data_IF_240104702380
#
_entry.id   IF_240104702380
#
_cell.length_a   1.000
_cell.length_b   1.000
_cell.length_c   1.000
_cell.angle_alpha   90.00
_cell.angle_beta   90.00
_cell.angle_gamma   90.00
#
_symmetry.space_group_name_H-M   'P 1'
#
loop_
_entity.id
_entity.type
_entity.pdbx_description
1 polymer ?
#
# COMPACT_ATOMS: atom_id res chain seq x y z
N UNK A 1 47.48 15.78 -22.76
CA UNK A 1 46.63 14.90 -23.46
C UNK A 1 44.99 15.32 -22.86
N UNK A 2 44.05 15.82 -23.59
CA UNK A 2 42.68 16.47 -23.16
C UNK A 2 42.42 15.02 -23.53
N UNK A 3 41.89 14.46 -22.74
CA UNK A 3 40.72 13.10 -22.08
C UNK A 3 39.29 13.65 -22.81
N UNK A 4 39.25 13.24 -24.28
CA UNK A 4 37.98 13.82 -24.57
C UNK A 4 36.96 13.10 -23.66
N UNK A 5 36.58 13.50 -22.85
CA UNK A 5 35.02 12.74 -22.05
C UNK A 5 33.94 13.43 -23.11
N UNK A 6 33.70 12.06 -24.23
CA UNK A 6 32.03 12.27 -24.26
C UNK A 6 31.26 12.97 -23.39
N UNK A 7 30.10 13.87 -23.54
CA UNK A 7 29.43 14.23 -22.50
C UNK A 7 28.10 13.33 -22.51
N UNK A 8 28.20 12.68 -23.31
CA UNK A 8 26.72 11.35 -23.75
C UNK A 8 27.15 10.32 -22.76
N UNK A 9 28.23 9.56 -22.58
CA UNK A 9 28.72 8.49 -22.07
C UNK A 9 28.45 9.01 -20.54
N UNK A 10 28.75 9.60 -20.04
CA UNK A 10 28.81 10.32 -18.72
C UNK A 10 26.91 10.66 -18.42
N UNK A 11 26.18 11.05 -19.30
CA UNK A 11 25.29 11.37 -18.90
C UNK A 11 23.97 9.90 -18.95
N UNK A 12 24.65 8.97 -19.72
CA UNK A 12 24.15 7.13 -19.58
C UNK A 12 24.88 6.64 -18.58
N UNK A 13 25.71 6.94 -18.34
CA UNK A 13 26.12 6.42 -16.90
C UNK A 13 25.55 6.86 -15.88
N UNK A 14 25.13 7.88 -16.03
CA UNK A 14 24.31 8.68 -14.38
C UNK A 14 22.95 8.04 -14.36
N UNK A 15 22.41 8.07 -15.70
CA UNK A 15 21.20 7.15 -16.03
C UNK A 15 21.10 5.87 -15.41
N UNK A 16 22.19 5.18 -16.19
CA UNK A 16 21.96 3.80 -15.06
C UNK A 16 22.00 3.51 -14.48
N UNK A 17 22.66 4.47 -12.92
CA UNK A 17 23.22 4.63 -11.69
C UNK A 17 21.66 4.91 -11.31
N UNK A 18 21.12 5.86 -11.60
CA UNK A 18 19.70 6.20 -10.79
C UNK A 18 18.65 5.11 -11.30
N UNK A 19 18.42 4.83 -12.43
CA UNK A 19 17.82 3.67 -12.79
C UNK A 19 17.84 2.30 -11.90
N UNK A 20 19.08 2.05 -11.51
CA UNK A 20 19.75 0.89 -11.05
C UNK A 20 19.15 1.39 -9.21
N UNK A 21 19.17 2.34 -8.81
CA UNK A 21 19.18 2.58 -7.62
C UNK A 21 17.56 2.47 -7.02
N UNK A 22 16.69 3.22 -8.20
CA UNK A 22 15.39 3.62 -8.19
C UNK A 22 15.12 1.68 -8.43
N UNK A 23 15.37 0.87 -9.02
CA UNK A 23 14.95 -0.60 -9.29
C UNK A 23 15.10 -1.20 -8.20
N UNK A 24 16.69 -0.83 -7.25
CA UNK A 24 16.67 -1.04 -5.46
C UNK A 24 15.71 -0.82 -4.85
N UNK A 25 15.50 0.36 -4.97
CA UNK A 25 14.71 0.62 -3.55
C UNK A 25 12.79 0.53 -4.04
N UNK A 26 12.83 0.64 -5.32
CA UNK A 26 11.79 -0.16 -5.61
C UNK A 26 11.03 -1.71 -5.27
N UNK A 27 12.61 -2.68 -5.15
CA UNK A 27 12.57 -4.38 -4.97
C UNK A 27 12.05 -4.13 -3.73
N UNK A 28 13.09 -3.15 -2.88
CA UNK A 28 12.83 -3.32 -1.61
C UNK A 28 11.34 -2.67 -0.94
N UNK A 29 10.95 -1.91 -1.55
CA UNK A 29 9.41 -1.71 -0.81
C UNK A 29 8.38 -2.93 -1.29
N UNK A 30 8.70 -3.53 -2.81
CA UNK A 30 7.71 -4.23 -3.30
C UNK A 30 8.13 -5.80 -2.35
N UNK A 31 9.41 -6.17 -1.64
CA UNK A 31 9.94 -6.96 -1.21
C UNK A 31 9.12 -6.83 0.05
N UNK A 32 9.19 -5.99 0.77
CA UNK A 32 8.65 -5.69 2.49
C UNK A 32 6.78 -5.55 2.02
N UNK A 33 6.06 -4.50 1.18
CA UNK A 33 5.01 -5.04 1.22
C UNK A 33 4.63 -6.79 0.85
N UNK A 34 5.21 -7.79 0.04
CA UNK A 34 4.91 -8.75 -0.06
C UNK A 34 5.11 -9.72 0.79
N UNK A 35 6.14 -9.45 1.55
CA UNK A 35 6.41 -10.11 3.03
C UNK A 35 5.02 -9.89 4.24
N UNK A 36 4.68 -8.56 4.04
CA UNK A 36 3.59 -7.84 4.80
C UNK A 36 2.24 -8.85 4.54
N UNK A 37 1.83 -8.53 3.13
CA UNK A 37 0.84 -9.26 2.33
C UNK A 37 0.68 -10.79 2.57
N UNK A 38 2.09 -11.44 2.33
CA UNK A 38 1.44 -13.29 2.91
C UNK A 38 1.74 -13.42 4.12
N UNK A 39 2.03 -12.63 5.11
CA UNK A 39 2.28 -12.37 6.20
C UNK A 39 0.52 -12.26 6.95
N UNK A 40 0.23 -11.28 6.19
CA UNK A 40 -1.31 -11.39 7.12
C UNK A 40 -2.33 -11.86 6.21
N UNK A 41 -2.19 -12.79 5.12
CA UNK A 41 -2.38 -14.21 4.36
C UNK A 41 -2.86 -14.98 5.28
N UNK A 42 -1.39 -15.46 6.05
CA UNK A 42 -0.99 -16.59 6.64
C UNK A 42 -1.79 -16.32 8.00
N UNK A 43 -1.93 -15.30 8.55
CA UNK A 43 -2.52 -15.14 9.89
C UNK A 43 -4.07 -14.58 9.78
N UNK A 44 -4.42 -14.62 8.81
CA UNK A 44 -5.92 -14.83 8.82
C UNK A 44 -6.66 -15.70 9.40
N UNK A 45 -5.99 -16.67 9.60
CA UNK A 45 -6.06 -18.28 9.92
C UNK A 45 -6.11 -18.10 11.56
N UNK A 46 -5.40 -17.59 12.17
CA UNK A 46 -5.00 -16.84 13.52
C UNK A 46 -5.54 -15.77 13.85
N UNK A 47 -6.71 -15.84 14.53
CA UNK A 47 -7.31 -14.76 15.15
C UNK A 47 -6.45 -13.77 16.26
N UNK A 48 -5.85 -13.20 15.95
CA UNK A 48 -4.35 -12.18 16.51
C UNK A 48 -5.16 -11.40 17.66
N UNK A 49 -4.70 -11.24 19.05
CA UNK A 49 -4.96 -10.88 20.17
C UNK A 49 -4.55 -9.25 20.33
N UNK A 50 -4.62 -8.96 19.02
CA UNK A 50 -4.33 -7.24 19.14
C UNK A 50 -4.80 -6.86 17.65
N UNK A 51 -5.12 -5.72 18.07
CA UNK A 51 -4.98 -4.41 16.87
C UNK A 51 -3.84 -4.29 16.22
N UNK A 52 -4.08 -4.88 15.01
CA UNK A 52 -2.52 -4.46 13.71
C UNK A 52 -2.35 -3.61 12.70
N UNK A 53 -3.31 -2.36 13.33
CA UNK A 53 -2.66 -0.78 13.27
C UNK A 53 -2.27 -0.37 14.46
N UNK A 54 -2.69 -0.14 15.79
CA UNK A 54 -2.35 0.56 16.79
C UNK A 54 -1.72 -0.39 17.55
N UNK A 55 -1.68 -1.43 17.88
CA UNK A 55 -1.41 -2.51 18.63
C UNK A 55 -1.89 -2.83 19.92
N UNK A 56 -3.11 -2.23 20.45
CA UNK A 56 -3.90 -2.31 20.99
C UNK A 56 -4.13 -3.91 21.58
N UNK A 57 -4.01 -4.09 22.78
CA UNK A 57 -4.86 -5.82 23.25
C UNK A 57 -6.23 -5.44 23.72
N UNK A 58 -6.52 -6.65 24.33
CA UNK A 58 -7.55 -6.82 25.29
C UNK A 58 -8.91 -5.90 25.14
N UNK A 59 -9.17 -5.46 23.71
CA UNK A 59 -10.69 -4.89 23.15
C UNK A 59 -10.90 -5.83 22.07
N UNK A 60 -12.19 -5.83 21.86
CA UNK A 60 -13.14 -5.73 20.91
C UNK A 60 -12.37 -5.84 19.39
N UNK A 61 -12.34 -6.76 18.43
CA UNK A 61 -11.86 -6.69 17.58
C UNK A 61 -13.01 -6.95 16.69
N UNK A 62 -12.45 -6.39 14.86
CA UNK A 62 -13.22 -6.68 14.14
C UNK A 62 -12.44 -6.76 12.52
N UNK A 63 -12.99 -7.15 11.57
CA UNK A 63 -11.93 -7.67 10.31
C UNK A 63 -12.47 -6.50 9.51
N UNK A 64 -11.44 -5.55 9.22
CA UNK A 64 -11.26 -4.95 8.31
C UNK A 64 -10.67 -5.47 6.52
N UNK A 65 -11.67 -5.29 5.94
CA UNK A 65 -11.53 -5.52 3.95
C UNK A 65 -10.74 -4.46 3.50
N UNK A 66 -9.85 -4.87 3.06
CA UNK A 66 -8.36 -3.79 2.61
C UNK A 66 -8.86 -2.94 1.56
N UNK A 67 -9.43 -3.62 0.61
CA UNK A 67 -10.04 -3.07 -0.69
C UNK A 67 -11.33 -2.75 -0.40
N UNK A 68 -12.08 -3.90 0.53
CA UNK A 68 -13.65 -3.20 0.89
C UNK A 68 -14.33 -4.58 0.27
N UNK A 69 -15.44 -5.15 1.03
CA UNK A 69 -16.06 -6.62 1.17
C UNK A 69 -16.28 -6.96 -0.07
N UNK A 70 -16.44 -5.69 -1.26
CA UNK A 70 -17.13 -6.05 -2.58
C UNK A 70 -15.28 -6.30 -3.51
N UNK A 71 -14.51 -6.10 -3.24
CA UNK A 71 -13.55 -6.36 -4.63
C UNK A 71 -12.13 -7.00 -3.92
N UNK A 72 -12.45 -7.61 -2.38
CA UNK A 72 -11.24 -8.60 -2.00
C UNK A 72 -11.45 -9.03 -0.71
N UNK A 73 -11.70 -10.46 -0.48
CA UNK A 73 -11.74 -11.06 0.40
C UNK A 73 -10.43 -10.73 1.71
N UNK A 74 -9.79 -10.17 1.50
CA UNK A 74 -8.18 -10.08 2.68
C UNK A 74 -8.89 -9.17 3.42
N UNK A 75 -9.09 -9.34 4.90
CA UNK A 75 -8.57 -8.49 6.34
C UNK A 75 -7.90 -8.16 6.87
N UNK A 76 -7.39 -7.29 7.46
CA UNK A 76 -6.76 -7.30 8.64
C UNK A 76 -7.78 -6.97 10.68
N UNK A 77 -7.12 -7.59 10.91
CA UNK A 77 -7.48 -7.45 12.43
C UNK A 77 -7.61 -6.16 13.16
N UNK A 78 -8.53 -4.93 13.38
CA UNK A 78 -8.83 -4.17 13.81
C UNK A 78 -9.68 -3.84 15.44
N UNK A 79 -8.79 -2.69 16.35
CA UNK A 79 -10.05 -2.82 17.21
C UNK A 79 -10.78 -1.57 16.21
N UNK A 80 -12.08 -1.45 17.39
CA UNK A 80 -13.22 -0.76 16.54
C UNK A 80 -12.50 0.81 16.52
N UNK A 81 -12.10 1.55 17.27
CA UNK A 81 -11.84 2.56 16.83
C UNK A 81 -11.07 2.94 15.26
N UNK A 82 -9.99 1.80 15.69
CA UNK A 82 -9.15 2.07 13.82
C UNK A 82 -10.20 1.45 12.51
N UNK A 83 -11.01 0.66 12.90
CA UNK A 83 -12.20 0.21 11.94
C UNK A 83 -13.05 1.04 11.53
N UNK A 84 -13.40 1.98 12.66
CA UNK A 84 -14.46 3.32 12.09
C UNK A 84 -13.76 4.27 10.89
N UNK A 85 -12.61 4.39 11.51
CA UNK A 85 -11.44 5.32 10.82
C UNK A 85 -11.24 5.13 9.29
N UNK A 86 -10.94 4.00 9.38
CA UNK A 86 -10.90 3.13 7.96
C UNK A 86 -12.03 3.41 7.35
N UNK A 87 -12.82 3.14 7.79
CA UNK A 87 -14.46 3.05 7.18
C UNK A 87 -14.74 4.61 6.57
N UNK A 88 -14.47 5.42 7.32
CA UNK A 88 -15.03 7.08 6.45
C UNK A 88 -14.05 6.95 6.15
N UNK A 89 -12.79 6.57 6.12
CA UNK A 89 -12.14 7.21 4.55
C UNK A 89 -11.92 6.37 3.87
N UNK A 90 -12.42 5.13 3.22
CA UNK A 90 -12.71 4.66 2.37
C UNK A 90 -14.42 4.92 1.45
N UNK A 91 -15.12 5.26 2.30
CA UNK A 91 -16.55 6.00 1.82
C UNK A 91 -16.32 7.55 0.85
N UNK A 92 -15.22 8.15 0.94
CA UNK A 92 -14.98 9.38 0.06
C UNK A 92 -13.87 8.67 -1.20
N UNK A 93 -13.71 7.13 -1.17
CA UNK A 93 -12.72 7.32 -2.56
C UNK A 93 -13.85 7.38 -3.74
N UNK A 94 -13.07 6.87 -4.42
CA UNK A 94 -13.47 6.61 -6.35
C UNK A 94 -15.04 6.35 -6.57
N UNK A 95 -15.98 6.75 -6.89
CA UNK A 95 -17.39 6.35 -6.62
C UNK A 95 -17.34 4.79 -7.29
N UNK A 96 -17.15 4.96 -8.02
CA UNK A 96 -16.78 2.91 -8.88
C UNK A 96 -16.10 2.01 -7.61
N UNK A 97 -15.87 2.46 -6.07
CA UNK A 97 -15.43 1.43 -5.06
C UNK A 97 -17.01 1.23 -5.02
N UNK A 98 -18.13 1.83 -4.98
CA UNK A 98 -19.21 1.45 -4.43
C UNK A 98 -20.01 0.50 -5.09
N UNK A 99 -19.50 0.05 -6.56
CA UNK A 99 -20.14 -0.84 -6.94
C UNK A 99 -18.70 -2.27 -7.78
N UNK A 100 -19.62 -3.38 -7.45
CA UNK A 100 -18.93 -4.26 -7.54
C UNK A 100 -18.45 -4.57 -8.90
N UNK A 101 -17.22 -4.13 -9.13
CA UNK A 101 -16.05 -5.04 -10.61
C UNK A 101 -15.56 -6.34 -11.04
N UNK A 102 -15.47 -6.56 -11.71
CA UNK A 102 -15.02 -7.44 -12.55
C UNK A 102 -13.24 -7.06 -12.93
N UNK A 103 -13.30 -5.70 -13.11
CA UNK A 103 -11.71 -5.35 -13.67
C UNK A 103 -10.82 -5.93 -12.20
N UNK A 104 -10.00 -6.86 -12.60
CA UNK A 104 -8.87 -6.81 -11.86
C UNK A 104 -8.17 -6.07 -11.46
N UNK A 105 -7.88 -5.01 -12.58
CA UNK A 105 -6.92 -3.61 -12.36
C UNK A 105 -7.69 -2.87 -11.24
N UNK A 106 -8.98 -2.49 -11.58
CA UNK A 106 -9.66 -1.96 -10.59
C UNK A 106 -9.43 -2.09 -9.08
N UNK A 107 -9.86 -3.20 -8.80
CA UNK A 107 -9.51 -4.43 -7.61
C UNK A 107 -8.08 -4.13 -7.03
N UNK A 108 -7.20 -4.46 -7.71
CA UNK A 108 -6.02 -3.94 -7.43
C UNK A 108 -5.49 -2.71 -7.45
N UNK A 109 -6.45 -1.07 -8.00
CA UNK A 109 -6.03 -0.06 -7.75
C UNK A 109 -6.85 0.00 -6.03
N UNK A 110 -8.02 -0.37 -5.57
CA UNK A 110 -8.45 -0.44 -4.49
C UNK A 110 -7.65 -0.79 -3.09
N UNK A 111 -7.13 -2.44 -3.63
CA UNK A 111 -6.20 -2.86 -2.92
C UNK A 111 -5.36 -2.37 -2.30
N UNK A 112 -4.28 -1.52 -3.08
CA UNK A 112 -3.48 -0.43 -2.90
C UNK A 112 -3.59 1.13 -2.14
N UNK A 113 -4.93 1.17 -2.57
CA UNK A 113 -5.61 2.06 -1.50
C UNK A 113 -5.91 2.01 -0.10
N UNK A 114 -6.19 0.55 -0.03
CA UNK A 114 -6.79 0.17 1.45
C UNK A 114 -5.17 0.09 2.02
N UNK A 115 -4.35 -0.44 1.66
CA UNK A 115 -2.76 -0.58 2.14
C UNK A 115 -2.28 1.01 2.21
N UNK A 116 -2.82 1.62 1.72
CA UNK A 116 -2.10 3.26 1.41
C UNK A 116 -2.69 3.47 3.29
N UNK A 117 -4.61 3.46 3.48
CA UNK A 117 -4.91 4.01 4.34
C UNK A 117 -5.07 3.51 5.65
N UNK A 118 -4.74 2.13 5.21
CA UNK A 118 -4.14 1.40 6.83
C UNK A 118 -2.76 1.46 7.33
N UNK A 119 -1.99 2.08 6.43
CA UNK A 119 -0.21 2.28 6.59
C UNK A 119 0.21 3.89 7.24
N UNK A 120 -0.82 4.96 6.54
CA UNK A 120 -1.31 6.24 7.23
C UNK A 120 -1.50 6.19 8.45
N UNK A 121 -2.44 5.66 8.77
CA UNK A 121 -2.86 5.50 10.65
C UNK A 121 -2.14 4.76 10.77
N UNK A 122 -1.07 3.13 10.40
CA UNK A 122 -0.46 3.14 11.45
C UNK A 122 0.56 3.75 11.99
N UNK A 123 1.13 5.32 10.96
CA UNK A 123 2.13 6.14 11.11
C UNK A 123 1.84 6.71 12.17
N UNK A 124 0.27 7.16 12.30
CA UNK A 124 -0.31 8.16 13.28
C UNK A 124 -0.51 7.43 14.37
N UNK A 125 -0.98 6.51 14.32
CA UNK A 125 -1.04 6.03 15.76
C UNK A 125 0.35 5.21 16.53
N UNK A 126 0.29 4.74 15.95
CA UNK A 126 2.17 4.43 16.12
C UNK A 126 3.55 5.70 16.36
N UNK A 127 3.20 6.67 15.67
CA UNK A 127 4.02 7.65 15.46
C UNK A 127 5.41 7.14 15.16
N UNK A 128 5.40 6.93 13.92
CA UNK A 128 6.24 6.04 13.07
C UNK A 128 6.04 6.35 11.78
N UNK A 129 7.00 7.67 11.24
CA UNK A 129 7.44 7.89 9.97
C UNK A 129 7.93 6.82 8.80
N UNK A 130 8.07 5.95 8.87
CA UNK A 130 8.74 4.90 8.33
C UNK A 130 6.74 4.41 7.24
N UNK A 131 6.00 4.43 8.16
CA UNK A 131 4.84 4.06 7.77
C UNK A 131 4.23 4.75 7.07
N UNK A 132 4.43 6.22 6.62
CA UNK A 132 3.99 7.07 6.12
C UNK A 132 4.91 7.26 4.64
N UNK A 133 6.08 6.93 4.46
CA UNK A 133 6.90 6.74 3.62
C UNK A 133 6.68 5.77 2.77
N UNK A 134 6.07 4.39 3.58
CA UNK A 134 6.14 3.26 2.28
C UNK A 134 4.32 4.02 1.90
N UNK A 135 3.66 4.30 2.91
CA UNK A 135 2.35 4.47 2.22
C UNK A 135 2.31 5.68 0.93
N UNK A 136 3.36 6.49 0.98
CA UNK A 136 3.80 7.50 0.26
C UNK A 136 4.02 7.06 -1.56
N UNK A 137 5.17 6.19 -1.23
CA UNK A 137 4.94 4.51 -2.42
C UNK A 137 4.01 4.48 -3.08
N UNK A 138 2.74 4.11 -2.56
CA UNK A 138 1.11 3.85 -3.29
C UNK A 138 0.87 4.68 -3.76
N UNK A 139 1.28 5.91 -3.52
CA UNK A 139 0.30 6.90 -4.44
C UNK A 139 0.33 6.76 -5.73
N UNK A 140 1.43 7.11 -6.54
CA UNK A 140 1.74 7.02 -8.38
C UNK A 140 1.05 5.56 -8.56
N UNK A 141 1.51 4.83 -8.42
CA UNK A 141 1.08 3.12 -8.80
C UNK A 141 -0.83 3.24 -8.25
N UNK A 142 -1.65 3.54 -7.46
CA UNK A 142 -2.77 3.70 -7.26
C UNK A 142 -3.42 4.91 -8.52
N UNK A 143 -2.52 5.39 -8.57
CA UNK A 143 -3.15 6.99 -9.47
C UNK A 143 -2.72 6.41 -10.62
N UNK A 144 -1.59 5.96 -11.19
CA UNK A 144 -1.69 4.95 -12.23
C UNK A 144 -3.08 3.69 -12.68
N UNK A 145 -2.74 3.05 -11.94
CA UNK A 145 -3.81 1.78 -12.17
C UNK A 145 -5.34 3.03 -12.33
N UNK A 146 -6.00 3.21 -11.25
CA UNK A 146 -7.40 4.19 -11.59
C UNK A 146 -7.14 4.89 -12.78
N UNK A 147 -6.36 5.44 -13.77
CA UNK A 147 -6.17 5.98 -15.18
C UNK A 147 -6.58 4.67 -15.83
N UNK A 148 -5.50 3.69 -15.93
CA UNK A 148 -6.27 2.57 -16.64
C UNK A 148 -7.29 1.91 -17.17
N UNK A 149 -8.31 1.94 -16.24
CA UNK A 149 -9.24 1.85 -16.35
C UNK A 149 -10.44 2.72 -16.63
N UNK A 150 -10.08 4.40 -17.19
CA UNK A 150 -10.82 4.91 -17.83
C UNK A 150 -10.29 5.26 -19.44
N UNK A 151 -9.98 4.40 -19.51
CA UNK A 151 -9.94 4.47 -21.46
C UNK A 151 -10.59 2.73 -22.11
#
# INVERSE_FOLDING_TARGET
MLLDYDPLIVVNEKISIVNDYTQYETSQIRALLNSWINQTQKESEIRKDYCEICLTRGVPFQGHHIAGEKHDYRQNNTCIPCHNIITKRQRIWDIRWDNKTDSEVLRTAFFYRGLYEILVLMAEKRQNSLYARIADSLIDPVAYLMRCEQN
#
